data_IF_472681649212
#
_entry.id   IF_472681649212
#
_cell.length_a   1.000
_cell.length_b   1.000
_cell.length_c   1.000
_cell.angle_alpha   90.00
_cell.angle_beta   90.00
_cell.angle_gamma   90.00
#
_symmetry.space_group_name_H-M   'P 1'
#
loop_
_entity.id
_entity.type
_entity.pdbx_description
1 polymer ?
#
# COMPACT_ATOMS: atom_id res chain seq x y z
N UNK A 1 -1.49 9.14 -5.04
CA UNK A 1 -1.58 7.73 -3.57
C UNK A 1 -0.30 7.93 -3.23
N UNK A 2 0.53 7.52 -3.84
CA UNK A 2 1.92 7.01 -3.45
C UNK A 2 3.17 7.95 -2.94
N UNK A 3 2.84 9.59 -3.27
CA UNK A 3 3.35 10.28 -2.43
C UNK A 3 3.06 10.68 -0.97
N UNK A 4 1.50 10.10 -1.04
CA UNK A 4 1.26 10.45 0.26
C UNK A 4 1.55 9.09 1.30
N UNK A 5 1.52 8.40 1.27
CA UNK A 5 1.95 7.23 1.90
C UNK A 5 3.41 7.46 2.00
N UNK A 6 4.36 7.83 1.03
CA UNK A 6 5.56 7.44 1.21
C UNK A 6 6.00 9.04 2.32
N UNK A 7 5.07 10.13 2.41
CA UNK A 7 5.59 11.11 2.96
C UNK A 7 4.99 10.73 4.31
N UNK A 8 4.01 9.64 4.84
CA UNK A 8 3.40 9.12 5.70
C UNK A 8 4.94 8.30 6.29
N UNK A 9 4.86 7.29 6.04
CA UNK A 9 6.37 6.55 6.34
C UNK A 9 7.55 7.73 6.68
N UNK A 10 7.86 8.46 5.82
CA UNK A 10 8.62 9.52 6.63
C UNK A 10 8.46 10.16 7.82
N UNK A 11 7.20 10.73 7.86
CA UNK A 11 7.19 11.29 9.18
C UNK A 11 7.02 9.75 10.27
N UNK A 12 6.46 8.91 9.84
CA UNK A 12 7.31 7.59 11.18
C UNK A 12 8.13 7.43 11.72
N UNK A 13 9.02 7.41 10.52
CA UNK A 13 10.32 7.32 10.67
C UNK A 13 11.34 8.19 11.58
N UNK A 14 10.56 10.15 11.20
CA UNK A 14 10.64 10.60 12.52
C UNK A 14 10.58 10.75 13.61
N UNK A 15 9.49 9.91 13.68
CA UNK A 15 8.52 10.11 15.22
C UNK A 15 9.38 8.90 15.83
N UNK A 16 10.28 7.79 15.28
CA UNK A 16 10.97 6.75 15.93
C UNK A 16 11.80 6.95 16.84
N UNK A 17 11.70 6.98 18.23
CA UNK A 17 12.91 6.38 19.09
C UNK A 17 12.85 5.29 19.67
N UNK A 18 14.20 5.11 20.53
CA UNK A 18 14.18 3.78 21.07
C UNK A 18 12.63 2.94 21.67
N UNK A 19 12.49 3.83 22.45
CA UNK A 19 11.12 3.18 22.70
C UNK A 19 9.86 2.73 22.06
N UNK A 20 9.47 3.46 20.96
CA UNK A 20 8.86 3.18 20.35
C UNK A 20 8.93 2.60 19.07
N UNK A 21 9.95 2.05 18.59
CA UNK A 21 10.59 1.71 17.73
C UNK A 21 9.73 0.11 16.70
N UNK A 22 9.76 -0.73 17.69
CA UNK A 22 8.96 -1.72 17.45
C UNK A 22 7.13 -1.28 17.07
N UNK A 23 6.49 -0.09 17.55
CA UNK A 23 5.13 0.55 17.21
C UNK A 23 5.41 1.27 15.69
N UNK A 24 6.57 2.14 15.70
CA UNK A 24 6.62 2.58 14.58
C UNK A 24 6.82 1.67 13.09
N UNK A 25 7.76 0.73 13.46
CA UNK A 25 7.99 -0.26 12.54
C UNK A 25 6.58 -1.22 12.51
N UNK A 26 6.18 -1.41 12.98
CA UNK A 26 5.01 -2.20 12.64
C UNK A 26 4.04 -1.57 12.27
N UNK A 27 3.37 0.12 11.92
CA UNK A 27 3.27 0.96 11.81
C UNK A 27 3.53 1.49 10.41
N UNK A 28 4.61 1.38 9.94
CA UNK A 28 5.47 1.68 8.64
C UNK A 28 4.37 -0.12 7.99
N UNK A 29 5.16 -1.32 8.08
CA UNK A 29 4.68 -2.68 8.13
C UNK A 29 3.71 -2.59 7.20
N UNK A 30 2.21 -1.89 8.11
CA UNK A 30 0.57 -1.84 7.93
C UNK A 30 0.77 -0.83 6.68
N UNK A 31 0.89 0.14 6.51
CA UNK A 31 0.89 1.25 5.52
C UNK A 31 1.49 0.31 3.95
N UNK A 32 2.75 -0.31 4.09
CA UNK A 32 3.32 -0.66 3.25
C UNK A 32 2.41 -2.03 2.52
N UNK A 33 1.92 -2.72 3.05
CA UNK A 33 1.34 -3.96 3.34
C UNK A 33 -0.58 -3.65 2.54
N UNK A 34 -0.71 -2.47 2.86
CA UNK A 34 -2.00 -1.46 2.35
C UNK A 34 -1.79 -1.61 1.18
N UNK A 35 -0.86 -1.05 0.51
CA UNK A 35 -0.27 -0.47 -0.46
C UNK A 35 -0.41 -1.70 -1.81
N UNK A 36 0.65 -2.69 -1.41
CA UNK A 36 0.66 -3.91 -2.31
C UNK A 36 -0.79 -4.86 -2.57
N UNK A 37 -1.37 -4.21 -1.56
CA UNK A 37 -2.97 -4.70 -1.56
C UNK A 37 -3.81 -4.19 -2.64
N UNK A 38 -3.79 -2.95 -2.36
CA UNK A 38 -4.50 -1.74 -3.44
C UNK A 38 -3.89 -1.97 -4.89
N UNK A 39 -2.23 -2.43 -4.98
CA UNK A 39 -1.72 -2.24 -6.58
C UNK A 39 -2.47 -4.11 -6.87
N UNK A 40 -2.27 -4.70 -5.95
CA UNK A 40 -3.23 -6.47 -6.01
C UNK A 40 -4.10 -6.63 -6.88
N UNK A 41 -4.93 -5.52 -6.06
CA UNK A 41 -6.69 -5.50 -6.27
C UNK A 41 -6.76 -4.63 -7.63
N UNK A 42 -5.90 -3.53 -8.22
CA UNK A 42 -5.90 -3.02 -8.99
C UNK A 42 -5.67 -4.04 -10.48
N UNK A 43 -4.41 -4.33 -10.41
CA UNK A 43 -3.64 -5.03 -11.10
C UNK A 43 -5.16 -6.80 -11.35
N UNK A 44 -5.78 -7.05 -10.56
CA UNK A 44 -6.80 -8.14 -10.54
C UNK A 44 -8.05 -7.42 -11.44
N UNK A 45 -8.48 -6.45 -11.05
CA UNK A 45 -9.08 -5.63 -11.62
C UNK A 45 -9.09 -4.88 -13.32
N UNK A 46 -7.67 -5.05 -13.34
CA UNK A 46 -7.55 -4.83 -14.79
C UNK A 46 -7.62 -6.20 -15.86
N UNK A 47 -6.65 -6.99 -15.21
CA UNK A 47 -6.73 -8.01 -15.57
C UNK A 47 -8.36 -8.81 -16.60
N UNK A 48 -9.58 -8.23 -14.89
CA UNK A 48 -11.03 -8.44 -15.39
C UNK A 48 -11.36 -8.35 -16.28
N UNK A 49 -11.29 -6.52 -16.39
CA UNK A 49 -11.30 -5.78 -17.58
C UNK A 49 -10.75 -6.07 -18.77
N UNK A 50 -9.38 -6.51 -19.11
CA UNK A 50 -8.81 -7.22 -20.02
C UNK A 50 -9.08 -8.36 -20.42
N UNK A 51 -10.43 -8.95 -19.90
CA UNK A 51 -10.57 -10.57 -19.88
C UNK A 51 -11.32 -10.58 -21.84
N UNK A 52 -11.12 -10.88 -22.57
CA UNK A 52 -12.16 -10.96 -24.12
C UNK A 52 -13.53 -11.37 -23.80
N UNK A 53 -14.04 -12.42 -22.43
CA UNK A 53 -15.39 -12.99 -22.04
C UNK A 53 -16.05 -11.59 -21.96
N UNK A 54 -15.30 -10.65 -21.20
CA UNK A 54 -16.48 -9.12 -20.58
C UNK A 54 -16.23 -8.17 -21.81
N UNK A 55 -15.94 -8.39 -23.21
CA UNK A 55 -15.98 -7.30 -24.07
C UNK A 55 -17.01 -7.96 -25.20
N UNK A 56 -17.94 -9.23 -24.71
CA UNK A 56 -18.58 -9.57 -25.72
C UNK A 56 -20.10 -9.17 -25.37
N UNK A 57 -20.19 -8.72 -24.38
CA UNK A 57 -21.58 -8.07 -23.35
C UNK A 57 -22.15 -6.70 -24.18
#
# INVERSE_FOLDING_TARGET
MEDQQQWIIEQLQKLATGDNQVVMQSAIELIQAQQDEIDSLHGAMEGQLWSPNQWRK
#
